data_IF_284138419304
#
_entry.id   IF_284138419304
#
_cell.length_a   1.000
_cell.length_b   1.000
_cell.length_c   1.000
_cell.angle_alpha   90.00
_cell.angle_beta   90.00
_cell.angle_gamma   90.00
#
_symmetry.space_group_name_H-M   'P 1'
#
loop_
_entity.id
_entity.type
_entity.pdbx_description
1 polymer ?
#
# COMPACT_ATOMS: atom_id res chain seq x y z
N UNK A 1 -15.95 -3.92 -2.77
CA UNK A 1 -15.86 -2.34 -3.53
C UNK A 1 -16.73 -1.58 -2.78
N UNK A 2 -16.31 -1.04 -1.65
CA UNK A 2 -16.81 0.18 -1.06
C UNK A 2 -15.80 1.38 -0.09
N UNK A 3 -14.70 0.64 -0.48
CA UNK A 3 -13.90 2.15 -0.20
C UNK A 3 -13.39 2.52 -1.21
N UNK A 4 -14.76 3.32 -2.02
CA UNK A 4 -14.61 3.71 -3.62
C UNK A 4 -12.89 4.65 -2.87
N UNK A 5 -12.33 4.57 -4.17
CA UNK A 5 -11.28 5.56 -4.16
C UNK A 5 -11.38 7.13 -3.99
N UNK A 6 -12.49 7.58 -4.47
CA UNK A 6 -12.89 8.67 -3.78
C UNK A 6 -12.85 9.29 -2.38
N UNK A 7 -13.73 7.71 -1.45
CA UNK A 7 -13.49 8.07 -0.26
C UNK A 7 -11.78 7.82 0.01
N UNK A 8 -11.40 6.98 -0.02
CA UNK A 8 -9.63 7.16 0.44
C UNK A 8 -9.46 8.48 -0.08
N UNK A 9 -9.50 8.44 -0.81
CA UNK A 9 -8.57 10.34 -1.26
C UNK A 9 -9.23 11.33 -0.44
N UNK A 10 -10.56 11.15 -0.58
CA UNK A 10 -11.24 12.34 0.73
C UNK A 10 -10.67 12.08 2.38
N UNK A 11 -10.79 11.03 2.53
CA UNK A 11 -10.49 10.68 4.04
C UNK A 11 -8.55 10.77 4.31
N UNK A 12 -8.06 10.33 3.34
CA UNK A 12 -6.27 10.08 3.56
C UNK A 12 -5.59 11.05 3.12
N UNK A 13 -6.30 12.51 3.97
CA UNK A 13 -5.32 13.78 3.83
C UNK A 13 -3.70 13.26 4.84
N UNK A 14 -3.11 12.42 3.86
CA UNK A 14 -1.43 12.28 4.72
C UNK A 14 -0.93 11.27 5.30
N UNK A 15 -2.00 10.17 5.92
CA UNK A 15 -2.17 9.07 6.26
C UNK A 15 -0.80 8.66 6.63
N UNK A 16 -0.08 8.86 7.54
CA UNK A 16 1.57 8.34 7.96
C UNK A 16 1.54 6.62 8.61
N UNK A 17 0.64 6.55 8.55
CA UNK A 17 0.49 4.60 8.94
C UNK A 17 -0.12 3.91 7.35
N UNK A 18 -0.76 4.15 6.65
CA UNK A 18 -1.05 3.79 5.68
C UNK A 18 -0.96 2.06 5.20
N UNK A 19 -1.38 1.27 5.14
CA UNK A 19 -1.17 0.43 5.05
C UNK A 19 -0.18 -0.79 5.94
N UNK A 20 -0.14 -0.23 7.41
CA UNK A 20 0.55 -0.68 8.52
C UNK A 20 0.27 -2.10 8.68
N UNK A 21 -0.60 -2.20 8.66
CA UNK A 21 -1.41 -4.03 8.45
C UNK A 21 -0.76 -5.11 7.46
N UNK A 22 -0.01 -4.06 6.80
CA UNK A 22 0.63 -5.24 5.46
C UNK A 22 2.11 -5.07 5.41
N UNK A 23 2.38 -3.78 5.45
CA UNK A 23 4.34 -3.69 5.87
C UNK A 23 4.98 -3.81 7.00
N UNK A 24 4.14 -4.62 8.08
CA UNK A 24 4.42 -5.03 8.98
C UNK A 24 5.46 -3.87 10.00
N UNK A 25 5.86 -4.20 11.62
CA UNK A 25 6.59 -2.84 12.10
C UNK A 25 7.34 -2.15 11.70
N UNK A 26 7.77 -1.51 11.68
CA UNK A 26 9.31 -0.45 11.33
C UNK A 26 9.12 -0.03 10.05
N UNK A 27 7.84 -0.35 9.26
CA UNK A 27 7.81 1.03 8.07
C UNK A 27 6.97 1.88 8.37
N UNK A 28 6.70 2.73 7.65
CA UNK A 28 5.93 3.70 7.56
C UNK A 28 5.33 4.10 5.86
N UNK A 29 4.03 4.23 6.09
CA UNK A 29 3.82 4.69 4.36
C UNK A 29 2.75 5.69 4.58
N UNK A 30 3.26 5.89 3.75
CA UNK A 30 2.57 7.48 3.53
C UNK A 30 1.62 7.78 1.81
N UNK A 31 0.30 7.58 2.36
CA UNK A 31 -0.35 7.37 1.12
C UNK A 31 -0.64 8.94 0.00
N UNK A 32 -1.02 8.45 -1.00
CA UNK A 32 -0.73 9.71 -2.34
C UNK A 32 -2.16 9.70 -2.75
N UNK A 33 -2.63 8.30 -3.43
CA UNK A 33 -3.80 8.19 -4.38
C UNK A 33 -3.91 7.06 -4.25
N UNK A 34 -5.27 6.96 -4.72
CA UNK A 34 -5.92 5.54 -5.14
C UNK A 34 -7.04 5.72 -6.33
N UNK A 35 -6.83 5.01 -7.21
CA UNK A 35 -7.15 4.71 -8.47
C UNK A 35 -7.77 3.52 -8.78
N UNK A 36 -9.27 3.44 -9.05
CA UNK A 36 -10.34 2.10 -9.36
C UNK A 36 -9.94 2.15 -10.82
N UNK A 37 -8.90 1.02 -11.08
CA UNK A 37 -8.87 0.35 -12.35
C UNK A 37 -9.34 -0.40 -13.53
N UNK A 38 -9.98 -1.39 -12.40
CA UNK A 38 -11.16 -2.37 -12.40
C UNK A 38 -12.42 -2.62 -11.66
N UNK A 39 -13.52 -3.21 -12.26
CA UNK A 39 -14.33 -3.30 -11.06
C UNK A 39 -13.88 -4.37 -9.61
N UNK A 40 -12.83 -4.53 -9.82
CA UNK A 40 -12.65 -5.70 -8.77
C UNK A 40 -10.97 -5.34 -7.85
N UNK A 41 -10.48 -4.03 -8.56
CA UNK A 41 -9.11 -3.79 -8.41
C UNK A 41 -8.66 -1.98 -8.12
N UNK A 42 -7.79 -1.79 -7.33
CA UNK A 42 -7.57 -0.77 -7.32
C UNK A 42 -6.17 -0.36 -6.86
N UNK A 43 -5.72 0.66 -7.45
CA UNK A 43 -4.26 0.93 -7.56
C UNK A 43 -3.75 2.10 -6.45
N UNK A 44 -3.01 1.77 -5.57
CA UNK A 44 -2.76 3.09 -4.65
C UNK A 44 -0.92 3.23 -5.08
N UNK A 45 -1.06 4.45 -4.71
CA UNK A 45 0.23 5.21 -4.85
C UNK A 45 0.95 6.01 -3.96
N UNK A 46 1.64 5.39 -2.77
CA UNK A 46 1.96 5.43 -1.70
C UNK A 46 3.71 5.55 -1.66
N UNK A 47 4.47 6.88 -0.62
CA UNK A 47 6.15 6.44 -0.35
C UNK A 47 5.69 5.44 0.80
N UNK A 48 7.12 4.50 0.67
CA UNK A 48 7.89 3.68 2.17
C UNK A 48 9.10 4.46 2.70
N UNK A 49 8.73 4.47 3.64
CA UNK A 49 10.27 4.93 4.66
C UNK A 49 10.68 3.64 5.55
N UNK A 50 11.41 2.80 6.05
CA UNK A 50 12.19 2.21 7.14
C UNK A 50 13.53 2.74 7.28
N UNK A 51 13.88 2.38 8.73
CA UNK A 51 15.02 2.44 9.21
C UNK A 51 15.77 1.40 8.97
N UNK A 52 15.37 0.36 8.47
CA UNK A 52 15.95 -1.11 7.90
C UNK A 52 15.92 -1.44 6.24
N UNK A 53 16.56 -1.49 5.75
CA UNK A 53 16.93 -1.31 4.20
C UNK A 53 16.38 -2.96 4.09
N UNK A 54 16.14 -3.82 4.13
CA UNK A 54 16.19 -5.22 4.25
C UNK A 54 14.61 -5.28 4.31
N UNK A 55 14.03 -4.72 5.19
CA UNK A 55 12.14 -4.08 4.87
C UNK A 55 11.91 -3.71 4.07
N UNK A 56 12.57 -2.61 2.81
CA UNK A 56 12.45 -1.56 1.56
C UNK A 56 12.80 -2.85 0.74
N UNK A 57 13.94 -3.89 0.64
CA UNK A 57 13.99 -4.81 -0.23
C UNK A 57 13.03 -5.89 -0.47
N UNK A 58 12.29 -6.26 0.63
CA UNK A 58 11.85 -7.13 0.83
C UNK A 58 10.31 -6.63 0.22
N UNK A 59 10.12 -5.46 0.66
CA UNK A 59 8.26 -4.91 -0.25
C UNK A 59 8.43 -4.61 -1.31
N UNK A 60 9.91 -4.07 -1.62
CA UNK A 60 9.67 -4.03 -3.63
C UNK A 60 10.35 -5.35 -4.42
N UNK A 61 10.37 -6.69 -3.69
CA UNK A 61 10.86 -7.80 -4.25
C UNK A 61 9.64 -8.45 -5.14
N UNK A 62 9.30 -8.72 -6.17
CA UNK A 62 8.25 -8.88 -7.01
C UNK A 62 7.94 -10.58 -6.83
N UNK A 63 8.27 -11.35 -6.41
CA UNK A 63 8.39 -12.64 -5.58
C UNK A 63 8.13 -12.31 -4.39
N UNK A 64 7.74 -10.97 -3.48
CA UNK A 64 6.65 -11.22 -2.28
C UNK A 64 5.41 -11.45 -2.37
N UNK A 65 5.03 -12.36 -1.79
CA UNK A 65 3.26 -12.49 -1.56
C UNK A 65 3.01 -11.89 -0.18
N UNK A 66 1.65 -11.35 -0.79
CA UNK A 66 1.41 -10.77 0.90
C UNK A 66 -0.15 -11.60 1.20
N UNK A 67 -0.58 -11.87 2.51
CA UNK A 67 -1.47 -12.15 2.78
C UNK A 67 -2.54 -11.49 2.46
N UNK A 68 -3.80 -13.00 2.08
CA UNK A 68 -5.22 -12.57 2.29
C UNK A 68 -5.72 -11.69 3.79
N UNK A 69 -6.23 -10.52 3.32
CA UNK A 69 -6.41 -9.66 4.67
C UNK A 69 -8.01 -9.59 4.33
N UNK A 70 -8.68 -10.12 5.88
CA UNK A 70 -10.24 -10.25 6.18
C UNK A 70 -10.68 -8.67 6.35
N UNK A 71 -11.37 -7.71 5.95
CA UNK A 71 -11.98 -6.27 6.34
C UNK A 71 -13.18 -6.60 7.31
N UNK A 72 -13.01 -6.91 7.96
CA UNK A 72 -14.68 -7.31 8.77
C UNK A 72 -15.85 -5.92 8.58
N UNK A 73 -15.18 -4.69 8.64
CA UNK A 73 -16.29 -3.63 8.62
C UNK A 73 -17.30 -3.47 6.76
N UNK A 74 -16.19 -4.34 6.08
CA UNK A 74 -16.59 -4.23 4.72
C UNK A 74 -17.01 -5.72 4.22
N UNK A 75 -17.12 -6.98 5.41
CA UNK A 75 -17.56 -8.18 4.95
C UNK A 75 -16.94 -8.96 3.65
N UNK A 76 -15.51 -8.34 3.53
CA UNK A 76 -14.43 -8.25 2.47
C UNK A 76 -13.26 -9.39 2.24
N UNK A 77 -12.76 -9.66 1.55
CA UNK A 77 -11.33 -10.14 1.56
C UNK A 77 -10.52 -9.10 0.66
N UNK A 78 -9.16 -8.85 0.77
CA UNK A 78 -8.12 -8.21 0.35
C UNK A 78 -7.29 -8.72 -0.30
N UNK A 79 -6.63 -8.86 -1.61
CA UNK A 79 -5.39 -9.09 -1.58
C UNK A 79 -4.31 -8.23 -1.94
N UNK A 80 -3.39 -8.16 -1.62
CA UNK A 80 -2.26 -6.84 -2.53
C UNK A 80 -1.41 -8.01 -3.29
N UNK A 81 -1.47 -7.21 -4.36
CA UNK A 81 -0.53 -8.15 -5.51
C UNK A 81 0.83 -7.33 -5.15
N UNK A 82 2.18 -7.69 -5.56
CA UNK A 82 3.76 -7.15 -5.50
C UNK A 82 3.91 -5.63 -5.98
N UNK A 83 4.24 -5.06 -4.81
CA UNK A 83 4.50 -3.41 -4.89
C UNK A 83 5.60 -2.85 -6.05
N UNK A 84 4.98 -2.31 -7.18
CA UNK A 84 5.83 -1.95 -7.87
C UNK A 84 7.16 -0.57 -7.66
N UNK A 85 7.95 -0.93 -6.76
CA UNK A 85 9.13 0.11 -6.37
C UNK A 85 9.50 0.60 -7.40
N UNK A 86 9.41 1.88 -8.04
CA UNK A 86 10.52 3.05 -8.57
C UNK A 86 11.55 3.33 -7.84
N UNK A 87 12.86 2.82 -8.15
CA UNK A 87 14.32 3.28 -7.57
C UNK A 87 14.21 4.72 -7.78
N UNK A 88 13.52 5.91 -7.07
CA UNK A 88 14.33 7.20 -7.37
C UNK A 88 15.65 6.83 -7.11
N UNK A 89 17.12 6.65 -8.57
CA UNK A 89 17.70 7.30 -8.63
C UNK A 89 18.18 8.44 -7.82
N UNK A 90 18.81 8.32 -6.90
CA UNK A 90 19.32 9.97 -5.92
C UNK A 90 19.36 11.22 -6.88
N UNK A 91 19.36 12.17 -6.82
CA UNK A 91 20.26 13.07 -7.36
C UNK A 91 21.33 13.27 -7.66
N UNK A 92 21.78 13.03 -8.55
CA UNK A 92 23.43 12.55 -8.56
C UNK A 92 24.23 13.93 -7.91
#
# INVERSE_FOLDING_TARGET
MKADCENINLNKKLAADFRSDVFGPGVKGFFHRCERVAWDTNTYWFTISSADRSQIDELCDPDTEYPIVYDEQHNTYWLDEPFTCTRRAAPA
#
